data_IF_213061803775
#
_entry.id   IF_213061803775
#
_cell.length_a   1.000
_cell.length_b   1.000
_cell.length_c   1.000
_cell.angle_alpha   90.00
_cell.angle_beta   90.00
_cell.angle_gamma   90.00
#
_symmetry.space_group_name_H-M   'P 1'
#
loop_
_entity.id
_entity.type
_entity.pdbx_description
1 polymer ?
#
# COMPACT_ATOMS: atom_id res chain seq x y z
N UNK A 1 17.95 -59.76 -10.05
CA UNK A 1 18.34 -59.51 -8.75
C UNK A 1 18.50 -58.10 -8.89
N UNK A 2 17.50 -57.70 -8.25
CA UNK A 2 17.23 -55.94 -8.19
C UNK A 2 18.24 -55.59 -7.13
N UNK A 3 18.79 -54.29 -7.54
CA UNK A 3 20.19 -53.89 -6.84
C UNK A 3 19.58 -53.13 -5.43
N UNK A 4 19.94 -53.93 -4.09
CA UNK A 4 19.86 -53.67 -3.16
C UNK A 4 20.17 -51.89 -2.71
N UNK A 5 20.83 -50.97 -3.87
CA UNK A 5 21.22 -49.53 -3.23
C UNK A 5 20.28 -49.01 -4.45
N UNK A 6 19.73 -49.38 -5.49
CA UNK A 6 18.62 -49.17 -6.31
C UNK A 6 17.21 -48.32 -6.00
N UNK A 7 16.53 -49.63 -4.68
CA UNK A 7 15.69 -49.57 -3.60
C UNK A 7 15.67 -48.45 -2.63
N UNK A 8 16.58 -48.46 -1.93
CA UNK A 8 16.93 -47.61 -0.96
C UNK A 8 17.28 -45.80 -1.36
N UNK A 9 17.82 -45.67 -2.62
CA UNK A 9 17.88 -44.49 -3.51
C UNK A 9 16.23 -43.92 -3.80
N UNK A 10 15.30 -44.83 -4.63
CA UNK A 10 14.33 -44.71 -4.34
C UNK A 10 13.35 -44.36 -3.31
N UNK A 11 13.90 -44.98 -2.20
CA UNK A 11 12.79 -44.50 -1.05
C UNK A 11 13.39 -43.62 -0.35
N UNK A 12 14.73 -42.86 -0.64
CA UNK A 12 15.44 -42.00 -0.13
C UNK A 12 14.95 -40.96 -1.08
N UNK A 13 14.47 -41.00 -2.42
CA UNK A 13 13.62 -40.18 -3.41
C UNK A 13 12.54 -39.80 -2.26
N UNK A 14 12.00 -40.88 -2.45
CA UNK A 14 10.08 -40.93 -2.08
C UNK A 14 10.19 -39.76 -0.75
N UNK A 15 10.71 -40.45 0.27
CA UNK A 15 11.23 -39.60 1.32
C UNK A 15 11.57 -38.17 1.43
N UNK A 16 12.48 -37.76 0.75
CA UNK A 16 12.56 -36.63 0.45
C UNK A 16 11.38 -35.67 -0.51
N UNK A 17 10.63 -36.34 -1.04
CA UNK A 17 9.62 -35.68 -2.09
C UNK A 17 8.04 -35.43 -1.33
N UNK A 18 7.90 -36.46 -0.12
CA UNK A 18 6.80 -36.46 0.78
C UNK A 18 7.39 -35.17 1.93
N UNK A 19 8.43 -35.27 2.29
CA UNK A 19 9.18 -34.35 3.44
C UNK A 19 9.11 -32.29 2.81
N UNK A 20 9.44 -32.62 1.64
CA UNK A 20 9.03 -31.60 1.00
C UNK A 20 8.10 -30.99 0.24
N UNK A 21 6.98 -31.70 0.29
CA UNK A 21 5.69 -31.57 0.01
C UNK A 21 4.98 -31.13 1.27
N UNK A 22 5.35 -31.82 2.79
CA UNK A 22 5.10 -31.31 3.94
C UNK A 22 5.45 -30.29 4.11
N UNK A 23 6.88 -29.74 4.48
CA UNK A 23 7.28 -28.88 4.76
C UNK A 23 6.74 -26.90 3.38
N UNK A 24 6.40 -27.72 2.46
CA UNK A 24 5.61 -26.47 1.50
C UNK A 24 4.00 -26.29 2.00
N UNK A 25 3.77 -27.15 2.84
CA UNK A 25 2.17 -27.36 2.94
C UNK A 25 2.29 -26.74 4.11
N UNK A 26 3.16 -26.67 5.28
CA UNK A 26 3.18 -26.07 5.99
C UNK A 26 3.36 -24.91 5.94
N UNK A 27 4.13 -24.23 5.40
CA UNK A 27 4.48 -22.73 4.74
C UNK A 27 3.00 -21.75 4.62
N UNK A 28 2.19 -22.91 3.67
CA UNK A 28 0.90 -22.47 3.17
C UNK A 28 -0.10 -22.31 4.78
N UNK A 29 -0.17 -23.32 5.33
CA UNK A 29 -1.22 -23.62 6.59
C UNK A 29 -0.61 -22.98 7.70
N UNK A 30 0.37 -22.22 8.06
CA UNK A 30 1.06 -21.40 8.81
C UNK A 30 1.10 -20.06 8.07
N UNK A 31 -0.29 -19.73 7.69
CA UNK A 31 -1.19 -18.39 7.06
C UNK A 31 0.37 -17.41 7.71
N UNK A 32 1.07 -17.36 6.42
CA UNK A 32 2.16 -16.02 6.49
C UNK A 32 0.74 -15.14 5.89
N UNK A 33 0.57 -13.81 7.14
CA UNK A 33 -0.28 -12.81 7.42
C UNK A 33 0.63 -12.03 5.52
N UNK A 34 -0.52 -12.38 4.52
CA UNK A 34 -0.01 -12.45 3.19
C UNK A 34 -0.70 -10.93 3.20
N UNK A 35 -0.34 -10.17 2.22
CA UNK A 35 -0.44 -8.73 2.77
C UNK A 35 -1.35 -7.58 2.73
N UNK A 36 -2.09 -7.26 3.74
CA UNK A 36 -2.75 -6.34 3.91
C UNK A 36 -2.62 -5.36 3.61
N UNK A 37 -2.84 -4.97 2.15
CA UNK A 37 -2.95 -3.39 1.69
C UNK A 37 -3.29 -2.01 2.18
N UNK A 38 -2.03 -1.37 2.51
CA UNK A 38 -2.69 -0.18 3.34
C UNK A 38 -2.97 1.20 2.23
N UNK A 39 -3.66 1.98 2.18
CA UNK A 39 -3.54 3.14 1.25
C UNK A 39 -3.97 3.95 2.30
N UNK A 40 -2.85 5.27 2.12
CA UNK A 40 -3.55 6.65 2.80
C UNK A 40 -4.10 7.75 1.81
N UNK A 41 -4.98 8.20 2.45
CA UNK A 41 -6.04 9.40 1.54
C UNK A 41 -5.84 10.61 2.40
N UNK A 42 -5.57 12.01 1.75
CA UNK A 42 -5.55 13.04 1.96
C UNK A 42 -7.17 13.76 2.41
N UNK A 43 -7.23 14.01 3.69
CA UNK A 43 -8.59 14.54 4.04
C UNK A 43 -8.79 15.90 4.73
N UNK A 44 -10.33 16.63 4.75
CA UNK A 44 -10.51 17.86 4.97
C UNK A 44 -11.01 17.19 6.36
N UNK A 45 -11.74 16.02 6.88
CA UNK A 45 -11.83 15.61 8.31
C UNK A 45 -11.41 14.45 8.29
N UNK A 46 -11.95 13.79 9.97
CA UNK A 46 -11.64 12.71 10.13
C UNK A 46 -12.64 11.68 9.87
N UNK A 47 -13.74 12.02 9.82
CA UNK A 47 -15.11 11.24 9.35
C UNK A 47 -14.80 9.41 8.76
N UNK A 48 -13.54 9.03 8.69
CA UNK A 48 -12.89 7.79 8.08
C UNK A 48 -13.64 7.74 6.99
N UNK A 49 -14.54 6.61 6.50
CA UNK A 49 -14.89 6.68 4.72
C UNK A 49 -15.84 7.26 4.54
N UNK A 50 -16.42 8.23 4.86
CA UNK A 50 -17.30 9.98 4.64
C UNK A 50 -16.39 10.58 4.77
N UNK A 51 -15.58 10.72 4.85
CA UNK A 51 -14.45 11.89 5.02
C UNK A 51 -14.30 12.91 3.33
N UNK A 52 -14.21 13.41 3.41
CA UNK A 52 -13.76 13.80 2.15
C UNK A 52 -12.55 14.56 1.87
N UNK A 53 -11.71 14.33 0.97
CA UNK A 53 -10.69 14.35 -0.10
C UNK A 53 -9.89 15.54 0.09
N UNK A 54 -8.79 16.06 0.18
CA UNK A 54 -8.27 17.67 0.19
C UNK A 54 -7.78 17.56 -0.94
N UNK A 55 -7.87 18.91 -1.68
CA UNK A 55 -7.64 19.23 -2.46
C UNK A 55 -5.78 19.61 -2.77
N UNK A 56 -5.90 19.59 -1.14
CA UNK A 56 -3.84 20.25 -1.14
C UNK A 56 -3.27 19.15 -0.31
N UNK A 57 -2.61 17.94 -0.88
CA UNK A 57 -2.25 16.73 -0.23
C UNK A 57 -1.34 16.98 0.80
N UNK A 58 -0.20 18.64 1.16
CA UNK A 58 0.68 18.97 1.87
C UNK A 58 0.14 19.84 3.43
N UNK A 59 -0.66 20.46 2.89
CA UNK A 59 -2.31 21.08 3.97
C UNK A 59 -3.33 20.35 4.27
N UNK A 60 -3.49 19.35 3.86
CA UNK A 60 -4.86 18.41 4.25
C UNK A 60 -4.50 18.45 6.07
N UNK A 61 -5.38 18.22 6.68
CA UNK A 61 -5.85 18.48 7.89
C UNK A 61 -5.51 17.07 8.55
N UNK A 62 -6.08 15.98 8.11
CA UNK A 62 -6.17 14.54 8.52
C UNK A 62 -5.54 13.52 7.15
N UNK A 63 -4.97 12.67 7.36
CA UNK A 63 -4.89 11.25 6.56
C UNK A 63 -5.71 9.94 7.33
N UNK A 64 -6.77 9.78 6.60
CA UNK A 64 -7.03 9.06 6.65
C UNK A 64 -6.46 7.27 5.97
N UNK A 65 -6.14 6.60 7.06
CA UNK A 65 -5.69 4.97 6.58
C UNK A 65 -6.37 4.40 6.65
N UNK A 66 -6.20 3.48 5.38
CA UNK A 66 -7.52 1.92 5.40
C UNK A 66 -6.42 1.20 5.03
N UNK A 67 -6.64 -0.02 5.63
CA UNK A 67 -6.07 -1.41 5.70
C UNK A 67 -7.32 -2.09 5.25
N UNK A 68 -6.63 -3.08 4.29
CA UNK A 68 -7.92 -3.95 3.23
C UNK A 68 -7.08 -5.53 3.35
N UNK A 69 -8.48 -6.27 2.89
CA UNK A 69 -7.64 -7.72 3.65
C UNK A 69 -7.46 -8.09 1.88
N UNK A 70 -6.87 -9.21 1.77
CA UNK A 70 -6.62 -9.74 0.21
C UNK A 70 -7.97 -9.61 -0.71
N UNK A 71 -9.05 -9.59 -0.27
CA UNK A 71 -10.52 -9.78 -1.02
C UNK A 71 -10.62 -8.35 -1.39
N UNK A 72 -9.66 -7.35 -1.30
CA UNK A 72 -10.69 -6.17 -1.12
C UNK A 72 -11.12 -5.19 0.01
N UNK A 73 -11.30 -6.24 0.70
CA UNK A 73 -12.32 -5.63 1.74
C UNK A 73 -12.03 -4.62 3.17
N UNK A 74 -12.36 -3.69 3.42
CA UNK A 74 -12.14 -2.73 4.71
C UNK A 74 -11.90 -3.82 5.67
N UNK A 75 -10.57 -3.94 6.20
CA UNK A 75 -10.43 -4.60 7.37
C UNK A 75 -10.17 -3.26 8.68
N UNK A 76 -9.57 -2.16 8.48
CA UNK A 76 -9.57 -1.22 9.14
C UNK A 76 -9.77 0.37 8.94
N UNK A 77 -10.04 1.33 9.15
CA UNK A 77 -10.31 2.61 9.07
C UNK A 77 -9.71 3.55 10.37
N UNK A 78 -8.66 4.48 9.94
CA UNK A 78 -8.22 5.51 11.36
C UNK A 78 -8.04 6.75 10.78
N UNK A 79 -8.25 7.56 11.27
CA UNK A 79 -7.70 8.99 11.27
C UNK A 79 -6.41 9.28 11.71
N UNK A 80 -5.68 9.98 10.57
CA UNK A 80 -4.48 10.60 11.27
C UNK A 80 -4.10 12.05 11.27
N UNK A 81 -4.45 12.97 12.13
CA UNK A 81 -4.17 13.96 12.14
C UNK A 81 -2.96 14.44 11.10
N UNK A 82 -2.48 15.43 10.98
CA UNK A 82 -1.53 16.04 10.09
C UNK A 82 -0.51 17.21 11.07
N UNK A 83 0.71 16.33 11.44
CA UNK A 83 1.65 17.05 12.46
C UNK A 83 2.68 17.43 12.02
N UNK A 84 2.66 17.84 10.79
CA UNK A 84 3.97 18.21 9.85
C UNK A 84 3.77 19.76 9.96
N UNK A 85 5.08 20.14 9.59
CA UNK A 85 5.33 21.67 9.62
C UNK A 85 4.44 22.42 8.97
N UNK A 86 3.56 21.74 8.16
CA UNK A 86 2.55 22.97 8.00
C UNK A 86 1.07 23.51 8.59
N UNK A 87 1.00 22.49 10.16
CA UNK A 87 0.19 22.23 11.28
C UNK A 87 1.42 23.09 12.41
N UNK A 88 2.25 23.19 12.62
CA UNK A 88 3.32 23.66 13.86
C UNK A 88 3.94 22.72 13.92
N UNK A 89 3.93 21.47 13.65
CA UNK A 89 4.79 20.25 14.11
C UNK A 89 6.24 20.42 13.41
N UNK A 90 7.08 18.79 13.22
CA UNK A 90 8.18 18.60 12.55
C UNK A 90 7.85 17.90 11.87
N UNK A 91 8.46 17.80 10.68
CA UNK A 91 9.04 16.97 9.54
C UNK A 91 8.10 17.40 8.25
N UNK A 92 8.29 16.78 6.76
CA UNK A 92 7.18 17.15 6.06
C UNK A 92 6.51 16.38 5.52
N UNK A 93 5.35 16.73 5.58
CA UNK A 93 3.71 16.04 4.88
C UNK A 93 4.46 14.59 4.99
N UNK A 94 5.38 14.24 3.73
CA UNK A 94 5.24 12.57 2.82
C UNK A 94 6.40 11.61 4.62
N UNK A 95 7.07 12.66 4.94
CA UNK A 95 8.00 11.71 5.75
C UNK A 95 7.25 11.45 6.88
N UNK A 96 5.99 11.68 7.49
CA UNK A 96 5.21 11.75 8.59
C UNK A 96 4.75 10.26 7.86
N UNK A 97 3.65 10.75 6.53
CA UNK A 97 2.96 10.11 5.87
C UNK A 97 3.99 8.44 5.92
N UNK A 98 5.41 8.25 5.45
CA UNK A 98 6.03 6.58 5.09
C UNK A 98 5.81 6.06 6.03
N UNK A 99 5.91 7.08 7.57
CA UNK A 99 5.84 6.36 9.01
C UNK A 99 4.53 5.17 9.21
N UNK A 100 3.57 5.94 8.44
CA UNK A 100 2.22 4.87 8.27
C UNK A 100 2.58 3.49 7.55
N UNK A 101 3.58 3.55 6.61
CA UNK A 101 3.85 2.11 5.69
C UNK A 101 3.15 1.95 4.78
N UNK A 102 2.53 3.02 4.08
CA UNK A 102 1.56 3.21 2.79
C UNK A 102 2.42 2.34 1.62
N UNK A 103 1.36 1.31 1.35
CA UNK A 103 1.17 1.14 -0.26
C UNK A 103 0.98 1.90 -1.28
N UNK A 104 0.26 2.33 -0.95
CA UNK A 104 -0.44 3.68 -2.22
C UNK A 104 -1.06 4.48 -1.37
N UNK A 105 -0.31 6.28 -1.67
CA UNK A 105 -1.60 7.64 -1.35
C UNK A 105 -1.96 7.84 -2.42
N UNK A 106 -3.30 7.78 -2.26
CA UNK A 106 -4.07 8.28 -2.96
C UNK A 106 -4.83 10.00 -2.77
N UNK A 107 -4.67 10.67 -4.12
CA UNK A 107 -4.92 12.05 -4.22
C UNK A 107 -5.30 12.68 -5.15
N UNK A 108 -6.15 13.72 -5.24
CA UNK A 108 -6.05 14.44 -6.68
C UNK A 108 -4.96 15.09 -7.20
N UNK A 109 -4.11 15.32 -6.64
CA UNK A 109 -2.61 16.37 -7.00
C UNK A 109 -1.62 16.27 -5.70
N UNK A 110 -0.27 16.46 -5.98
CA UNK A 110 0.57 16.38 -5.66
C UNK A 110 1.89 17.34 -6.34
N UNK A 111 2.95 17.88 -5.21
CA UNK A 111 3.87 18.43 -5.70
C UNK A 111 4.73 17.61 -6.33
N UNK A 112 5.81 17.58 -7.33
CA UNK A 112 6.81 16.69 -7.47
C UNK A 112 8.01 16.52 -6.81
N UNK A 113 8.25 17.52 -5.74
CA UNK A 113 8.74 16.94 -4.09
C UNK A 113 8.24 15.81 -3.64
N UNK A 114 7.07 15.88 -3.30
CA UNK A 114 6.44 15.34 -2.68
C UNK A 114 5.97 13.18 -3.22
N UNK A 115 5.85 13.69 -4.39
CA UNK A 115 6.01 12.57 -5.16
C UNK A 115 7.20 11.76 -5.34
N UNK A 116 8.44 12.28 -5.60
CA UNK A 116 9.79 12.06 -6.06
C UNK A 116 9.67 11.07 -4.86
N UNK A 117 9.60 11.74 -3.34
CA UNK A 117 10.07 11.06 -2.46
C UNK A 117 9.44 9.70 -2.05
N UNK A 118 8.17 10.02 -2.75
CA UNK A 118 7.17 8.71 -1.95
C UNK A 118 7.37 7.00 -3.49
N UNK A 119 7.87 7.83 -4.59
CA UNK A 119 8.56 7.07 -5.65
C UNK A 119 9.73 6.30 -5.50
N UNK A 120 10.64 7.28 -4.52
CA UNK A 120 12.26 6.59 -4.25
C UNK A 120 11.76 5.51 -3.11
N UNK A 121 10.69 5.72 -2.87
CA UNK A 121 10.08 4.51 -1.30
C UNK A 121 9.91 3.25 -2.26
N UNK A 122 9.63 3.11 -3.37
CA UNK A 122 8.46 2.46 -3.64
C UNK A 122 6.74 2.24 -3.02
N UNK A 123 6.79 3.69 -2.52
CA UNK A 123 5.22 4.26 -2.36
C UNK A 123 4.44 4.18 -3.98
N UNK A 124 3.08 3.72 -4.63
CA UNK A 124 2.66 4.35 -5.28
C UNK A 124 1.81 5.19 -4.82
N UNK A 125 1.83 6.52 -6.13
CA UNK A 125 1.00 7.45 -6.42
C UNK A 125 0.13 7.76 -6.85
N UNK A 126 -1.50 7.49 -6.62
CA UNK A 126 -2.36 7.76 -7.30
C UNK A 126 -3.25 8.69 -7.36
N UNK A 127 -3.59 9.25 -8.59
CA UNK A 127 -4.85 10.01 -9.34
C UNK A 127 -6.14 8.98 -8.45
N UNK A 128 -7.16 10.51 -8.15
CA UNK A 128 -8.27 9.95 -8.08
C UNK A 128 -9.13 11.12 -8.10
N UNK A 129 -10.38 11.09 -8.93
CA UNK A 129 -11.78 12.51 -9.05
C UNK A 129 -12.63 12.15 -7.78
N UNK A 130 -12.76 10.97 -7.15
CA UNK A 130 -13.67 10.83 -5.67
C UNK A 130 -13.44 11.83 -5.19
N UNK A 131 -14.90 12.06 -4.38
CA UNK A 131 -15.17 13.18 -3.56
C UNK A 131 -14.52 12.31 -1.80
N UNK A 132 -15.04 10.80 -1.64
CA UNK A 132 -15.11 10.65 -0.55
C UNK A 132 -14.02 9.47 -0.47
N UNK A 133 -13.74 9.11 0.78
CA UNK A 133 -12.39 7.86 0.83
C UNK A 133 -13.13 6.54 0.28
N UNK A 134 -14.66 6.13 0.57
CA UNK A 134 -15.06 5.41 0.49
C UNK A 134 -15.14 4.96 -0.96
N UNK A 135 -15.26 6.41 -2.10
CA UNK A 135 -15.54 6.28 -3.31
C UNK A 135 -13.81 5.98 -3.49
N UNK A 136 -12.78 6.52 -2.88
CA UNK A 136 -11.70 5.72 -3.03
C UNK A 136 -11.42 4.45 -3.25
N UNK A 137 -11.51 3.53 -1.91
CA UNK A 137 -11.51 2.62 -1.77
C UNK A 137 -11.94 1.70 -2.98
N UNK A 138 -13.40 2.15 -3.13
CA UNK A 138 -13.84 1.32 -4.32
C UNK A 138 -13.44 1.18 -5.51
N UNK A 139 -13.10 2.62 -6.05
CA UNK A 139 -11.98 2.95 -7.58
C UNK A 139 -10.94 1.93 -7.33
N UNK A 140 -10.42 2.35 -6.32
CA UNK A 140 -9.33 1.17 -5.45
C UNK A 140 -8.77 -0.26 -6.13
N UNK A 141 -9.64 -0.65 -5.37
CA UNK A 141 -10.20 -1.78 -5.48
C UNK A 141 -10.37 -2.61 -7.00
N UNK A 142 -10.92 -1.37 -7.68
CA UNK A 142 -11.42 -2.13 -8.96
C UNK A 142 -10.55 -1.97 -10.23
N UNK A 143 -8.94 -1.20 -9.67
CA UNK A 143 -8.27 -0.90 -10.71
C UNK A 143 -8.30 0.32 -11.28
N UNK A 144 -9.46 1.56 -10.87
CA UNK A 144 -9.78 2.58 -11.76
C UNK A 144 -8.91 3.51 -11.85
N UNK A 145 -7.49 3.15 -10.62
CA UNK A 145 -6.70 4.39 -10.40
C UNK A 145 -6.05 5.10 -11.54
N UNK A 146 -5.37 6.16 -12.00
CA UNK A 146 -4.51 6.38 -12.55
C UNK A 146 -3.02 6.37 -11.43
N UNK A 147 -1.95 6.05 -11.90
CA UNK A 147 -0.70 6.63 -11.47
C UNK A 147 -0.34 7.94 -11.38
N UNK A 148 0.20 8.74 -10.66
CA UNK A 148 0.27 10.02 -10.79
C UNK A 148 2.08 9.87 -11.32
N UNK A 149 2.28 10.73 -12.24
CA UNK A 149 3.75 10.38 -12.60
C UNK A 149 4.13 11.69 -12.97
N UNK A 150 5.28 12.11 -12.50
CA UNK A 150 5.93 13.16 -12.87
C UNK A 150 5.60 13.63 -14.21
N UNK A 151 4.69 14.69 -14.95
CA UNK A 151 4.45 15.08 -16.03
C UNK A 151 5.67 16.00 -16.35
N UNK A 152 6.70 15.86 -17.66
CA UNK A 152 7.19 16.72 -18.04
C UNK A 152 7.30 18.26 -18.10
N UNK A 153 7.62 19.40 -17.10
CA UNK A 153 7.95 20.62 -16.20
C UNK A 153 8.56 21.11 -17.74
N UNK A 154 8.59 21.94 -18.92
CA UNK A 154 8.71 22.76 -19.26
C UNK A 154 8.01 24.18 -18.82
N UNK A 155 8.32 24.04 -17.54
CA UNK A 155 8.06 25.50 -17.35
C UNK A 155 9.09 26.89 -17.37
N UNK A 156 9.13 27.69 -18.86
CA UNK A 156 9.85 28.15 -19.37
C UNK A 156 9.97 29.59 -17.83
N UNK A 157 10.92 29.56 -17.49
CA UNK A 157 11.30 30.70 -16.76
C UNK A 157 11.03 32.08 -17.91
N UNK A 158 10.95 32.94 -17.47
CA UNK A 158 11.18 34.18 -17.69
C UNK A 158 11.08 35.47 -16.58
#
# INVERSE_FOLDING_TARGET
MVNCKDMWDEELERLRREKLEEMLQQSEKEGGEKLKERIVVPTEDENGLNARLSEHFGRAPYFIVVDLNEDGTVANVQAVPNESEHFGGFGRPPDCILQLKPNAVITYGMGPRALSIFQSKGVAVLRTNASTVKEVVEAYTKGLLEELTEGCHHAHHR
#
